data_IF_164962736850
#
_entry.id   IF_164962736850
#
_cell.length_a   1.000
_cell.length_b   1.000
_cell.length_c   1.000
_cell.angle_alpha   90.00
_cell.angle_beta   90.00
_cell.angle_gamma   90.00
#
_symmetry.space_group_name_H-M   'P 1'
#
loop_
_entity.id
_entity.type
_entity.pdbx_description
1 polymer ?
#
# COMPACT_ATOMS: atom_id res chain seq x y z
N UNK A 1 6.47 12.22 -23.21
CA UNK A 1 5.95 13.14 -21.59
C UNK A 1 4.41 13.73 -22.28
N UNK A 2 3.26 12.68 -22.10
CA UNK A 2 1.88 13.12 -22.92
C UNK A 2 1.42 14.40 -22.14
N UNK A 3 0.57 14.91 -23.18
CA UNK A 3 -0.09 15.88 -22.82
C UNK A 3 -0.87 15.25 -21.58
N UNK A 4 -1.38 14.41 -20.98
CA UNK A 4 -2.44 13.95 -19.33
C UNK A 4 -1.57 14.16 -18.44
N UNK A 5 -0.16 14.30 -18.65
CA UNK A 5 0.94 14.10 -17.42
C UNK A 5 1.36 15.58 -16.99
N UNK A 6 1.14 16.35 -18.26
CA UNK A 6 1.34 18.03 -18.48
C UNK A 6 0.57 18.66 -17.60
N UNK A 7 -1.05 18.24 -18.14
CA UNK A 7 -2.12 18.79 -17.76
C UNK A 7 -2.25 18.46 -15.73
N UNK A 8 -1.72 16.89 -15.69
CA UNK A 8 -1.71 16.34 -14.01
C UNK A 8 -0.69 17.72 -13.07
N UNK A 9 0.54 17.96 -13.82
CA UNK A 9 1.65 18.63 -13.08
C UNK A 9 0.81 20.31 -13.12
N UNK A 10 0.30 20.06 -14.13
CA UNK A 10 -0.69 22.30 -13.86
C UNK A 10 -1.35 22.02 -12.91
N UNK A 11 -2.41 20.93 -12.68
CA UNK A 11 -3.24 21.30 -11.54
C UNK A 11 -2.87 21.07 -10.38
N UNK A 12 -1.94 19.91 -10.67
CA UNK A 12 -1.36 20.00 -8.88
C UNK A 12 -0.05 21.37 -8.59
N UNK A 13 0.06 21.76 -9.48
CA UNK A 13 1.21 23.26 -9.63
C UNK A 13 0.10 24.08 -8.82
N UNK A 14 -0.69 24.25 -9.28
CA UNK A 14 -1.73 25.36 -9.37
C UNK A 14 -2.61 25.02 -8.01
N UNK A 15 -3.05 23.89 -7.40
CA UNK A 15 -3.25 23.60 -6.52
C UNK A 15 -2.55 23.82 -5.11
N UNK A 16 -1.36 23.53 -5.39
CA UNK A 16 -0.22 23.92 -4.07
C UNK A 16 0.39 25.41 -4.32
N UNK A 17 0.22 26.27 -5.31
CA UNK A 17 0.47 27.75 -5.22
C UNK A 17 -0.90 27.93 -4.71
N UNK A 18 -1.98 27.59 -4.46
CA UNK A 18 -2.96 27.65 -3.67
C UNK A 18 -3.11 27.59 -2.20
N UNK A 19 -2.39 26.99 -2.21
CA UNK A 19 -2.31 26.65 -0.47
C UNK A 19 -3.04 25.89 -0.39
N UNK A 20 -3.49 25.05 -1.31
CA UNK A 20 -4.76 24.23 -1.19
C UNK A 20 -4.92 23.06 -0.41
N UNK A 21 -3.84 22.12 -0.11
CA UNK A 21 -2.98 21.21 0.56
C UNK A 21 -3.14 21.48 1.86
N UNK A 22 -2.25 22.67 2.20
CA UNK A 22 -2.38 23.08 3.60
C UNK A 22 -3.82 23.76 4.25
N UNK A 23 -4.54 24.15 3.51
CA UNK A 23 -5.74 24.77 4.10
C UNK A 23 -6.95 22.81 3.94
N UNK A 24 -6.79 22.15 3.55
CA UNK A 24 -7.44 20.98 3.36
C UNK A 24 -7.14 20.21 4.55
N UNK A 25 -5.38 19.95 4.60
CA UNK A 25 -4.94 19.29 5.93
C UNK A 25 -4.85 19.93 7.57
N UNK A 26 -5.40 21.44 7.33
CA UNK A 26 -5.44 22.37 8.71
C UNK A 26 -7.13 22.12 8.97
N UNK A 27 -8.24 21.77 8.30
CA UNK A 27 -9.28 22.14 8.18
C UNK A 27 -9.77 20.55 8.80
N UNK A 28 -8.65 19.41 8.43
CA UNK A 28 -8.55 17.75 8.97
C UNK A 28 -8.37 17.72 10.39
N UNK A 29 -7.07 19.30 10.50
CA UNK A 29 -6.73 18.84 12.08
C UNK A 29 -7.61 19.32 12.96
N UNK A 30 -8.41 20.20 12.55
CA UNK A 30 -9.68 20.90 13.44
C UNK A 30 -11.04 20.07 13.71
N UNK A 31 -10.91 19.15 12.99
CA UNK A 31 -12.72 18.48 12.62
C UNK A 31 -12.33 17.03 13.47
N UNK A 32 -13.22 16.23 13.89
CA UNK A 32 -13.59 14.75 13.99
C UNK A 32 -13.06 14.25 12.95
N UNK A 33 -12.28 14.64 12.36
CA UNK A 33 -11.58 13.95 11.43
C UNK A 33 -9.78 13.10 11.58
N UNK A 34 -9.71 13.95 13.59
CA UNK A 34 -8.61 13.50 13.90
C UNK A 34 -8.63 11.59 13.94
N UNK A 35 -10.06 11.17 13.94
CA UNK A 35 -9.92 9.72 13.66
C UNK A 35 -9.29 9.01 12.61
N UNK A 36 -9.25 9.83 11.88
CA UNK A 36 -8.86 9.35 10.70
C UNK A 36 -7.67 8.49 9.83
N UNK A 37 -7.30 7.85 9.57
CA UNK A 37 -5.86 6.94 9.41
C UNK A 37 -5.98 7.33 7.32
N UNK A 38 -4.85 7.67 7.10
CA UNK A 38 -4.08 7.26 5.55
C UNK A 38 -3.71 6.11 5.58
N UNK A 39 -4.14 5.30 5.04
CA UNK A 39 -3.10 4.05 4.44
C UNK A 39 -2.49 4.51 3.10
N UNK A 40 -1.31 4.45 3.11
CA UNK A 40 -0.60 4.60 2.24
C UNK A 40 0.23 3.01 1.17
N UNK A 41 -0.26 3.35 -0.01
CA UNK A 41 0.82 1.70 -0.81
C UNK A 41 1.86 2.65 -1.37
N UNK A 42 3.00 1.61 -1.51
CA UNK A 42 3.91 2.03 -2.06
C UNK A 42 4.73 0.74 -2.64
N UNK A 43 5.37 1.07 -4.06
CA UNK A 43 5.37 -0.42 -4.84
C UNK A 43 7.20 -0.17 -4.91
N UNK A 44 7.89 1.14 -5.13
CA UNK A 44 9.38 1.11 -5.62
C UNK A 44 9.80 1.88 -4.49
N UNK A 45 10.78 1.29 -4.10
CA UNK A 45 11.35 2.41 -2.92
C UNK A 45 12.90 1.99 -2.78
N UNK A 46 13.53 2.35 -4.53
CA UNK A 46 14.44 2.15 -4.55
C UNK A 46 15.77 2.98 -4.02
N UNK A 47 17.07 2.46 -3.45
CA UNK A 47 18.39 3.53 -2.78
C UNK A 47 18.64 4.47 -3.46
N UNK A 48 18.04 5.10 -4.74
CA UNK A 48 17.56 6.13 -5.78
C UNK A 48 17.37 7.31 -4.88
N UNK A 49 16.29 6.58 -4.45
CA UNK A 49 14.39 7.51 -4.24
C UNK A 49 15.08 7.56 -2.72
N UNK A 50 16.01 6.99 -1.67
CA UNK A 50 15.95 6.97 -0.70
C UNK A 50 15.74 8.66 0.27
N UNK A 51 16.69 9.21 -0.07
CA UNK A 51 16.48 10.86 0.11
C UNK A 51 15.42 11.49 -0.24
N UNK A 52 14.44 11.13 -1.15
CA UNK A 52 12.95 12.00 -1.65
C UNK A 52 12.08 11.06 -0.21
N UNK A 53 12.21 9.91 -0.03
CA UNK A 53 11.45 9.25 0.74
C UNK A 53 11.58 9.81 2.41
N UNK A 54 12.67 10.17 2.78
CA UNK A 54 13.06 10.73 3.95
C UNK A 54 12.50 11.58 3.79
N UNK A 55 12.89 12.56 3.02
CA UNK A 55 11.87 14.19 2.76
C UNK A 55 10.23 13.95 3.13
N UNK A 56 10.00 13.06 2.11
CA UNK A 56 8.54 12.56 2.93
C UNK A 56 7.95 12.23 4.03
N UNK A 57 8.83 11.44 4.81
CA UNK A 57 8.44 11.27 5.85
C UNK A 57 8.56 12.10 6.95
N UNK A 58 9.79 13.25 6.67
CA UNK A 58 9.82 14.02 7.56
C UNK A 58 8.52 15.71 7.41
N UNK A 59 7.73 15.33 6.17
CA UNK A 59 6.62 16.49 6.25
C UNK A 59 6.00 15.59 6.86
N UNK A 60 5.79 14.22 6.24
CA UNK A 60 4.58 13.36 7.11
C UNK A 60 4.25 13.20 8.77
N UNK A 61 5.43 13.25 9.29
CA UNK A 61 5.50 13.56 10.72
C UNK A 61 5.03 14.74 11.34
N UNK A 62 5.59 15.76 10.63
CA UNK A 62 4.70 17.13 11.06
C UNK A 62 3.27 17.23 10.90
N UNK A 63 2.55 16.35 10.32
CA UNK A 63 1.53 16.48 10.00
C UNK A 63 0.56 15.36 10.17
N UNK A 64 1.00 14.16 10.50
CA UNK A 64 0.48 12.71 10.34
C UNK A 64 1.39 12.19 11.70
N UNK A 65 0.42 10.67 12.82
CA UNK A 65 1.24 10.33 13.37
C UNK A 65 1.59 9.25 12.55
N UNK A 66 2.59 8.88 13.00
CA UNK A 66 2.59 7.30 12.00
C UNK A 66 2.48 5.89 13.10
N UNK A 67 1.44 5.24 12.66
CA UNK A 67 1.28 4.17 13.38
C UNK A 67 2.02 2.76 12.75
N UNK A 68 1.63 1.85 14.02
CA UNK A 68 1.99 0.68 13.40
C UNK A 68 0.68 -0.21 13.12
N UNK A 69 0.93 -1.11 12.49
CA UNK A 69 0.03 -2.27 11.97
C UNK A 69 -0.91 -3.16 13.27
N UNK A 70 -0.30 -2.81 14.11
CA UNK A 70 -0.90 -3.44 15.71
C UNK A 70 -1.74 -2.16 16.09
N UNK A 71 -1.18 -0.97 16.28
CA UNK A 71 -2.03 0.27 16.28
C UNK A 71 -3.51 0.46 15.37
N UNK A 72 -3.30 0.15 14.39
CA UNK A 72 -4.08 -0.01 13.37
C UNK A 72 -5.39 -1.13 13.65
N UNK A 73 -4.12 -2.69 13.64
CA UNK A 73 -5.86 -3.52 13.94
C UNK A 73 -6.61 -2.91 15.38
N UNK A 74 -5.90 -2.71 16.18
CA UNK A 74 -6.59 -2.05 17.62
C UNK A 74 -7.35 -0.91 17.13
N UNK A 75 -7.29 -0.06 16.71
CA UNK A 75 -8.32 0.84 16.44
C UNK A 75 -9.64 0.21 15.59
N UNK A 76 -9.61 -0.97 14.99
CA UNK A 76 -10.01 -1.71 14.41
C UNK A 76 -11.46 -2.31 15.23
N UNK A 77 -10.55 -2.44 16.31
CA UNK A 77 -11.31 -3.67 17.43
C UNK A 77 -11.64 -3.19 18.23
N UNK A 78 -11.30 -1.72 18.73
CA UNK A 78 -11.85 -0.79 19.74
C UNK A 78 -12.85 -0.12 19.40
N UNK A 79 -12.84 0.42 18.24
CA UNK A 79 -13.48 1.41 17.41
C UNK A 79 -13.15 2.54 17.99
N UNK A 80 -11.98 2.98 18.32
CA UNK A 80 -11.80 4.02 18.82
C UNK A 80 -10.27 4.57 18.46
N UNK A 81 -9.72 5.84 18.37
CA UNK A 81 -8.71 6.29 18.37
C UNK A 81 -7.79 5.77 19.23
N UNK A 82 -6.71 5.00 18.79
CA UNK A 82 -5.49 4.34 20.23
C UNK A 82 -4.02 5.27 19.87
N UNK A 83 -3.95 6.12 18.88
CA UNK A 83 -2.51 6.93 18.88
C UNK A 83 -3.09 7.96 19.52
N UNK A 84 -1.41 8.15 20.20
CA UNK A 84 -1.47 9.83 20.84
C UNK A 84 -1.45 10.65 20.12
N UNK A 85 -1.56 11.97 20.82
CA UNK A 85 -1.60 13.35 20.21
C UNK A 85 -2.62 13.77 19.44
N UNK A 86 -2.95 14.94 18.94
CA UNK A 86 -4.06 15.63 18.40
C UNK A 86 -3.55 15.52 16.36
N UNK A 87 -2.71 14.98 16.27
CA UNK A 87 -2.37 14.38 14.76
C UNK A 87 -3.60 13.42 13.75
N UNK A 88 -4.00 13.08 12.50
CA UNK A 88 -4.47 12.04 12.34
C UNK A 88 -3.20 11.09 12.04
N UNK A 89 -3.80 9.91 11.64
CA UNK A 89 -2.66 9.00 11.63
C UNK A 89 -2.35 8.78 10.06
N UNK A 90 -1.57 8.02 10.04
CA UNK A 90 -0.67 7.14 8.54
C UNK A 90 -0.22 5.78 8.81
N UNK A 91 -0.75 5.21 8.19
CA UNK A 91 -0.11 3.69 7.98
C UNK A 91 0.44 3.58 6.88
N UNK A 92 2.02 2.73 6.71
CA UNK A 92 2.60 2.58 5.25
C UNK A 92 2.58 1.06 4.98
N UNK A 93 2.16 1.11 3.91
CA UNK A 93 2.35 -0.40 3.21
C UNK A 93 2.91 -0.39 1.59
N UNK A 94 3.20 -1.30 1.58
CA UNK A 94 4.04 -1.62 0.69
C UNK A 94 4.06 -2.85 0.02
N UNK A 95 3.91 -2.99 -1.24
CA UNK A 95 3.53 -4.20 -2.25
C UNK A 95 4.21 -4.85 -3.24
N UNK A 96 4.44 -5.88 -3.51
CA UNK A 96 4.73 -6.41 -4.77
C UNK A 96 5.78 -7.29 -4.31
N UNK A 97 6.51 -7.21 -3.31
CA UNK A 97 7.62 -7.81 -2.13
C UNK A 97 8.63 -7.57 -2.70
N UNK A 98 9.33 -6.53 -3.41
CA UNK A 98 10.37 -6.06 -3.94
C UNK A 98 11.31 -6.00 -2.84
N UNK A 99 12.76 -6.46 -3.11
CA UNK A 99 13.86 -6.49 -2.02
C UNK A 99 14.08 -5.03 -1.54
N UNK A 100 13.85 -4.07 -2.95
CA UNK A 100 14.69 -2.39 -2.23
C UNK A 100 13.11 -2.32 -0.81
N UNK A 101 12.18 -2.73 -0.87
CA UNK A 101 11.16 -2.66 0.01
C UNK A 101 11.46 -3.12 1.70
N UNK A 102 12.58 -4.27 1.63
CA UNK A 102 13.18 -4.67 2.87
C UNK A 102 14.38 -3.81 3.13
N UNK A 103 15.25 -3.57 2.09
CA UNK A 103 16.66 -2.63 2.21
C UNK A 103 16.70 -1.27 2.68
N UNK A 104 15.58 -0.56 1.92
CA UNK A 104 15.44 0.89 1.81
C UNK A 104 13.89 1.12 3.44
N UNK A 105 13.04 0.54 2.48
CA UNK A 105 11.99 1.31 3.07
C UNK A 105 11.79 1.05 4.79
N UNK A 106 11.85 -0.38 4.59
CA UNK A 106 11.72 -0.77 6.61
C UNK A 106 12.99 0.11 7.53
N UNK A 107 13.95 -0.02 6.99
CA UNK A 107 14.55 0.17 7.75
C UNK A 107 14.91 1.85 8.11
N UNK A 108 14.33 2.55 7.10
CA UNK A 108 13.98 4.14 7.25
C UNK A 108 12.82 4.03 7.48
N UNK A 109 11.36 3.63 7.96
CA UNK A 109 10.51 3.70 8.54
C UNK A 109 10.54 3.57 9.89
N UNK A 110 11.25 2.38 9.86
CA UNK A 110 11.50 2.36 11.76
C UNK A 110 12.52 3.77 12.36
N UNK A 111 13.22 4.28 11.61
CA UNK A 111 14.11 5.19 12.06
C UNK A 111 13.03 6.26 12.09
N UNK A 112 11.58 6.40 12.00
CA UNK A 112 10.63 7.46 12.48
C UNK A 112 9.94 6.59 13.61
N UNK A 113 9.78 5.30 14.23
CA UNK A 113 9.26 4.73 14.95
C UNK A 113 7.96 4.09 14.30
N UNK A 114 8.07 3.67 13.19
CA UNK A 114 6.83 3.38 11.82
C UNK A 114 6.85 1.88 12.28
N UNK A 115 6.05 0.80 11.65
CA UNK A 115 6.02 -0.01 11.24
C UNK A 115 5.15 -0.34 9.86
N UNK A 116 5.34 -1.36 8.57
CA UNK A 116 4.44 -1.28 7.85
C UNK A 116 4.20 -2.55 7.65
N UNK A 117 2.93 -2.74 6.74
CA UNK A 117 3.06 -4.16 6.00
C UNK A 117 3.05 -4.24 4.82
N UNK A 118 4.01 -5.47 4.76
CA UNK A 118 4.30 -5.26 3.54
C UNK A 118 3.75 -6.99 2.53
N UNK A 119 2.74 -6.40 1.39
CA UNK A 119 2.07 -7.49 0.51
C UNK A 119 2.86 -7.75 -0.70
N UNK A 120 3.19 -9.12 -0.35
CA UNK A 120 3.82 -9.95 -1.00
C UNK A 120 3.27 -11.15 -2.21
N UNK A 121 3.55 -11.35 -3.12
CA UNK A 121 2.79 -12.16 -4.51
C UNK A 121 3.55 -13.62 -3.76
N UNK A 122 3.16 -14.73 -3.09
CA UNK A 122 4.12 -15.52 -2.66
C UNK A 122 4.85 -16.50 -3.78
N UNK A 123 4.50 -16.32 -4.78
CA UNK A 123 5.18 -17.02 -5.96
C UNK A 123 6.37 -16.52 -6.18
N UNK A 124 6.72 -15.30 -6.04
CA UNK A 124 7.29 -14.47 -6.29
C UNK A 124 8.99 -14.48 -5.29
N UNK A 125 8.44 -14.44 -4.33
CA UNK A 125 9.42 -14.95 -3.12
C UNK A 125 10.35 -15.85 -3.32
N UNK A 126 11.72 -15.11 -3.20
CA UNK A 126 13.10 -16.31 -3.32
C UNK A 126 13.21 -16.66 -4.49
N UNK A 127 12.68 -16.31 -5.53
CA UNK A 127 12.81 -16.08 -6.89
C UNK A 127 14.10 -15.91 -7.29
N UNK A 128 14.86 -16.15 -8.18
CA UNK A 128 16.45 -15.39 -8.21
C UNK A 128 16.69 -15.36 -9.82
N UNK A 129 17.52 -14.77 -10.55
CA UNK A 129 17.99 -14.42 -12.05
C UNK A 129 16.52 -14.22 -12.66
N UNK A 130 16.93 -15.10 -14.11
CA UNK A 130 16.05 -14.83 -14.93
C UNK A 130 14.20 -15.45 -14.70
N UNK A 131 14.36 -16.32 -13.65
CA UNK A 131 12.57 -16.32 -13.33
C UNK A 131 12.60 -15.48 -12.39
N UNK A 132 12.79 -14.47 -11.51
CA UNK A 132 12.34 -13.53 -11.01
C UNK A 132 12.30 -12.50 -11.88
N UNK A 133 13.03 -12.00 -12.71
CA UNK A 133 12.77 -11.26 -13.87
C UNK A 133 11.55 -11.67 -15.08
N UNK A 134 11.43 -12.75 -15.20
CA UNK A 134 10.40 -13.49 -15.85
C UNK A 134 8.90 -13.09 -15.01
N UNK A 135 8.66 -13.72 -13.55
CA UNK A 135 8.04 -13.05 -13.08
C UNK A 135 7.26 -12.01 -12.94
N UNK A 136 8.40 -11.31 -12.62
CA UNK A 136 7.97 -9.19 -12.18
C UNK A 136 7.03 -9.28 -13.82
N UNK A 137 8.23 -9.04 -14.79
CA UNK A 137 7.52 -8.17 -16.03
C UNK A 137 6.36 -8.92 -16.37
N UNK A 138 6.40 -10.32 -16.22
CA UNK A 138 5.12 -11.13 -16.97
C UNK A 138 3.41 -11.35 -15.78
N UNK A 139 3.73 -10.63 -14.73
CA UNK A 139 2.87 -10.51 -13.28
C UNK A 139 2.75 -8.99 -12.52
N UNK A 140 4.19 -8.54 -12.65
CA UNK A 140 3.61 -7.02 -12.08
C UNK A 140 3.63 -6.33 -12.32
N UNK A 141 4.88 -5.90 -13.50
CA UNK A 141 5.47 -4.89 -14.28
C UNK A 141 4.84 -5.28 -15.57
N UNK A 142 3.34 -5.73 -16.46
CA UNK A 142 3.24 -5.75 -17.47
C UNK A 142 3.11 -5.07 -18.69
N UNK A 143 3.55 -3.15 -17.97
CA UNK A 143 3.11 -2.24 -18.99
C UNK A 143 4.54 -2.03 -19.56
N UNK A 144 6.15 -2.53 -18.61
CA UNK A 144 6.82 -2.72 -19.40
C UNK A 144 7.21 -3.26 -20.40
N UNK A 145 6.95 -2.95 -21.67
CA UNK A 145 6.89 -3.45 -22.99
C UNK A 145 8.61 -2.71 -23.52
N UNK A 146 8.57 -1.96 -22.96
CA UNK A 146 10.17 -1.20 -23.27
C UNK A 146 10.87 -1.73 -21.70
N UNK A 147 11.63 -2.41 -21.65
CA UNK A 147 12.58 -2.90 -20.55
C UNK A 147 12.91 -2.01 -19.86
N UNK A 148 12.41 -1.04 -18.25
CA UNK A 148 13.40 0.08 -18.01
C UNK A 148 14.82 -0.26 -17.71
N UNK A 149 15.60 0.43 -17.70
CA UNK A 149 17.32 -0.36 -16.71
C UNK A 149 17.29 -0.97 -15.71
N UNK A 150 17.78 -1.90 -16.16
CA UNK A 150 18.06 -3.84 -15.24
C UNK A 150 18.64 -3.12 -13.99
N UNK A 151 19.28 -1.92 -14.05
CA UNK A 151 19.45 -1.69 -12.64
C UNK A 151 19.39 -0.13 -12.13
N UNK A 152 19.26 0.39 -10.87
CA UNK A 152 18.78 1.80 -10.82
C UNK A 152 20.03 2.63 -11.37
N UNK A 153 20.48 3.93 -11.70
CA UNK A 153 21.78 4.06 -12.12
C UNK A 153 22.65 4.63 -11.24
N UNK A 154 22.45 4.18 -9.74
CA UNK A 154 23.45 3.74 -9.19
C UNK A 154 24.38 2.29 -9.29
N UNK A 155 23.46 1.54 -9.90
CA UNK A 155 23.62 -0.23 -9.90
C UNK A 155 23.47 -0.83 -8.91
N UNK A 156 22.59 -0.12 -7.84
CA UNK A 156 22.93 -0.71 -6.28
C UNK A 156 21.51 -1.57 -6.11
N UNK A 157 20.30 -1.15 -6.92
CA UNK A 157 19.46 -1.72 -6.83
C UNK A 157 18.69 -2.46 -8.23
N UNK A 158 17.91 -3.43 -7.88
CA UNK A 158 17.52 -4.44 -8.89
C UNK A 158 15.93 -4.33 -9.02
N UNK A 159 15.73 -3.74 -9.75
CA UNK A 159 13.82 -3.65 -9.93
C UNK A 159 13.38 -4.55 -9.58
N UNK A 160 13.38 -5.60 -10.45
CA UNK A 160 13.34 -7.06 -10.19
C UNK A 160 12.91 -8.06 -9.18
N UNK A 161 14.27 -7.91 -8.00
CA UNK A 161 14.39 -8.47 -7.19
C UNK A 161 13.58 -8.37 -5.81
N UNK A 162 12.86 -9.89 -5.79
CA UNK A 162 12.28 -9.86 -4.92
C UNK A 162 12.77 -10.40 -3.45
N UNK A 163 12.11 -10.04 -2.32
CA UNK A 163 12.72 -10.55 -1.14
C UNK A 163 12.65 -11.98 -0.80
N UNK A 164 13.63 -12.64 0.12
CA UNK A 164 13.73 -13.79 0.37
C UNK A 164 13.07 -14.10 1.65
N UNK A 165 12.62 -15.63 1.98
CA UNK A 165 11.72 -15.98 2.92
C UNK A 165 12.79 -15.66 4.01
N UNK A 166 13.94 -15.52 4.61
CA UNK A 166 14.37 -15.35 5.87
C UNK A 166 14.15 -13.34 5.51
N UNK A 167 14.39 -12.96 4.58
CA UNK A 167 14.00 -11.08 4.98
C UNK A 167 12.28 -11.20 5.18
N UNK A 168 11.96 -12.01 5.01
CA UNK A 168 9.53 -11.74 5.68
C UNK A 168 9.94 -12.24 6.92
N UNK A 169 10.79 -13.29 7.19
CA UNK A 169 10.81 -13.53 8.57
C UNK A 169 11.41 -12.72 9.36
N UNK A 170 12.52 -11.98 9.10
CA UNK A 170 13.04 -10.95 9.63
C UNK A 170 12.31 -9.55 9.70
N UNK A 171 11.23 -9.33 8.95
CA UNK A 171 10.48 -8.24 8.47
C UNK A 171 9.55 -8.39 9.71
N UNK A 172 8.75 -9.60 10.19
CA UNK A 172 7.74 -10.30 11.68
C UNK A 172 8.52 -10.37 12.53
N UNK A 173 10.00 -10.32 12.74
CA UNK A 173 10.29 -10.50 13.79
C UNK A 173 10.40 -8.85 14.59
N UNK A 174 11.40 -7.92 13.51
CA UNK A 174 11.15 -6.06 13.69
C UNK A 174 9.68 -6.16 13.74
N UNK A 175 8.67 -6.78 13.92
CA UNK A 175 7.15 -5.98 14.22
C UNK A 175 6.74 -5.26 13.02
N UNK A 176 7.27 -5.46 12.10
CA UNK A 176 6.09 -5.20 10.47
C UNK A 176 5.22 -6.68 10.32
N UNK A 177 4.25 -6.42 9.50
CA UNK A 177 3.12 -7.40 9.42
C UNK A 177 4.13 -8.21 7.54
N UNK A 178 3.77 -9.04 7.52
CA UNK A 178 4.22 -9.78 6.08
C UNK A 178 2.34 -10.35 5.71
N UNK A 179 1.86 -9.52 4.43
CA UNK A 179 0.74 -9.65 3.89
C UNK A 179 0.67 -10.52 2.96
N UNK A 180 -0.67 -11.24 2.21
CA UNK A 180 -0.79 -11.69 1.17
C UNK A 180 -1.42 -10.98 -0.40
N UNK A 181 -0.53 -10.59 -1.25
CA UNK A 181 -0.94 -10.08 -2.47
C UNK A 181 -1.14 -11.16 -3.48
N UNK A 182 -1.94 -12.13 -3.00
CA UNK A 182 -2.10 -13.07 -3.91
C UNK A 182 -1.16 -14.36 -4.34
N UNK A 183 -1.15 -15.35 -5.01
CA UNK A 183 -0.36 -16.63 -5.03
C UNK A 183 0.75 -16.05 -6.58
N UNK A 184 0.54 -15.76 -7.10
CA UNK A 184 0.58 -15.06 -8.74
C UNK A 184 0.64 -13.74 -8.96
N UNK A 185 0.29 -13.05 -8.22
CA UNK A 185 -0.22 -11.67 -8.29
C UNK A 185 -0.83 -11.49 -9.53
N UNK A 186 -2.29 -12.78 -9.55
CA UNK A 186 -3.34 -12.91 -9.92
C UNK A 186 -4.65 -11.47 -9.78
N UNK A 187 -5.01 -11.14 -10.90
CA UNK A 187 -6.18 -10.65 -10.74
C UNK A 187 -7.60 -11.12 -10.69
N UNK A 188 -7.87 -11.08 -9.25
CA UNK A 188 -9.33 -12.24 -8.77
C UNK A 188 -10.31 -12.03 -9.61
N UNK A 189 -10.38 -11.87 -10.79
CA UNK A 189 -11.75 -11.14 -11.28
C UNK A 189 -12.19 -12.90 -12.12
N UNK A 190 -13.65 -13.03 -11.88
CA UNK A 190 -13.66 -14.11 -12.60
C UNK A 190 -13.14 -15.39 -13.08
N UNK A 191 -12.63 -15.88 -11.79
CA UNK A 191 -12.00 -16.81 -11.04
C UNK A 191 -13.14 -18.00 -10.73
N UNK A 192 -13.04 -19.15 -11.05
CA UNK A 192 -13.46 -20.41 -10.40
C UNK A 192 -13.17 -20.54 -8.54
N UNK A 193 -14.09 -21.11 -8.19
CA UNK A 193 -13.58 -21.38 -6.60
C UNK A 193 -12.24 -21.71 -6.31
N UNK A 194 -11.69 -22.76 -7.06
CA UNK A 194 -10.40 -23.42 -7.02
C UNK A 194 -9.44 -22.66 -7.32
N UNK A 195 -9.42 -21.45 -8.25
CA UNK A 195 -8.48 -20.75 -8.30
C UNK A 195 -8.37 -19.36 -7.63
N UNK A 196 -9.76 -19.25 -7.02
CA UNK A 196 -9.88 -18.20 -5.93
C UNK A 196 -9.17 -18.92 -4.28
N UNK A 197 -9.32 -20.19 -4.19
CA UNK A 197 -9.18 -21.06 -3.36
C UNK A 197 -7.16 -21.03 -2.80
N UNK A 198 -6.94 -21.27 -4.36
CA UNK A 198 -5.30 -21.13 -4.41
C UNK A 198 -4.63 -19.94 -4.06
N UNK A 199 -5.48 -18.94 -4.94
CA UNK A 199 -4.55 -18.03 -5.16
C UNK A 199 -4.59 -17.33 -3.68
N UNK A 200 -5.40 -17.55 -2.47
CA UNK A 200 -6.10 -16.82 -1.31
C UNK A 200 -4.87 -18.07 -0.45
N UNK A 201 -5.79 -18.60 -0.04
CA UNK A 201 -5.46 -19.66 0.96
C UNK A 201 -3.77 -20.16 0.85
N UNK A 202 -3.54 -20.72 -0.52
CA UNK A 202 -1.99 -21.33 -0.20
C UNK A 202 -1.41 -20.01 -0.04
N UNK A 203 -1.67 -18.50 -0.63
CA UNK A 203 -0.97 -17.57 -0.60
C UNK A 203 -0.67 -17.31 1.30
N UNK A 204 -1.50 -17.67 1.53
CA UNK A 204 -1.61 -17.34 3.29
C UNK A 204 -0.87 -18.32 3.50
N UNK A 205 -1.21 -19.65 3.06
CA UNK A 205 -0.32 -20.29 4.05
C UNK A 205 1.22 -20.76 3.81
N UNK A 206 1.91 -20.48 2.84
CA UNK A 206 3.10 -20.43 2.30
C UNK A 206 3.54 -19.26 3.59
N UNK A 207 3.02 -17.70 3.35
CA UNK A 207 3.52 -16.83 4.06
C UNK A 207 3.28 -17.32 5.37
N UNK A 208 2.23 -17.73 5.92
CA UNK A 208 2.40 -18.02 7.44
C UNK A 208 3.49 -19.00 7.87
N UNK A 209 3.92 -20.04 6.73
CA UNK A 209 4.90 -21.06 7.10
C UNK A 209 6.41 -20.07 7.36
N UNK A 210 6.80 -19.12 6.62
CA UNK A 210 7.86 -17.91 6.35
C UNK A 210 8.10 -17.41 7.51
N UNK A 211 6.74 -16.86 7.83
CA UNK A 211 6.95 -15.88 9.09
C UNK A 211 6.81 -16.30 10.43
N UNK A 212 5.99 -17.35 10.49
CA UNK A 212 5.55 -18.13 11.52
C UNK A 212 4.68 -17.32 12.31
N UNK A 213 3.94 -16.50 11.41
CA UNK A 213 2.57 -15.84 12.20
C UNK A 213 1.14 -16.04 11.29
N UNK A 214 -0.01 -15.58 11.78
CA UNK A 214 -1.17 -15.40 10.92
C UNK A 214 -0.34 -14.39 10.18
N UNK A 215 -1.61 -15.06 8.72
CA UNK A 215 -1.69 -13.41 7.58
C UNK A 215 -2.84 -12.72 8.04
N UNK A 216 -3.12 -12.05 8.70
CA UNK A 216 -3.90 -11.35 8.66
C UNK A 216 -4.45 -10.18 7.45
N UNK A 217 -3.77 -9.77 6.99
CA UNK A 217 -3.85 -8.93 5.91
C UNK A 217 -3.86 -9.21 4.39
N UNK A 218 -4.92 -9.35 3.44
CA UNK A 218 -4.60 -9.05 2.14
C UNK A 218 -4.41 -7.82 1.52
N UNK A 219 -4.13 -7.36 0.31
CA UNK A 219 -4.13 -6.54 -0.62
C UNK A 219 -4.22 -7.10 -2.02
N UNK A 220 -5.63 -6.08 -2.41
CA UNK A 220 -6.19 -6.45 -3.84
C UNK A 220 -4.32 -5.92 -5.04
N UNK A 221 -4.10 -6.78 -6.22
CA UNK A 221 -3.19 -7.14 -7.22
C UNK A 221 -4.08 -6.10 -8.02
N UNK A 222 -3.35 -4.98 -8.34
CA UNK A 222 -4.08 -4.39 -9.48
C UNK A 222 -5.01 -3.33 -8.94
N UNK A 223 -5.84 -3.35 -10.22
CA UNK A 223 -6.92 -1.67 -9.93
C UNK A 223 -8.48 -2.21 -9.11
N UNK A 224 -9.07 -0.96 -8.86
CA UNK A 224 -9.81 -1.58 -8.24
C UNK A 224 -11.57 -2.33 -9.32
N UNK A 225 -10.79 -2.41 -10.38
CA UNK A 225 -11.84 -3.13 -11.25
C UNK A 225 -11.78 -4.62 -11.02
N UNK A 226 -10.40 -5.21 -10.39
CA UNK A 226 -10.07 -6.19 -10.33
C UNK A 226 -10.80 -6.92 -9.10
N UNK A 227 -11.94 -6.36 -8.58
CA UNK A 227 -12.32 -6.82 -7.66
C UNK A 227 -13.91 -7.12 -7.88
N UNK A 228 -14.55 -8.53 -7.76
CA UNK A 228 -15.34 -9.27 -7.65
C UNK A 228 -16.28 -9.82 -6.42
N UNK A 229 -17.26 -9.83 -6.60
CA UNK A 229 -17.91 -10.16 -5.23
C UNK A 229 -17.35 -11.54 -4.85
N UNK A 230 -17.31 -12.34 -6.12
CA UNK A 230 -16.70 -13.94 -5.58
C UNK A 230 -15.36 -13.76 -4.92
N UNK A 231 -14.42 -12.94 -5.68
CA UNK A 231 -13.46 -12.68 -4.68
C UNK A 231 -13.47 -12.07 -3.17
N UNK A 232 -14.00 -11.04 -3.08
CA UNK A 232 -14.68 -10.37 -1.92
C UNK A 232 -14.61 -11.36 -1.02
N UNK A 233 -15.91 -12.10 -0.80
CA UNK A 233 -16.49 -13.33 0.22
C UNK A 233 -14.91 -13.91 0.22
N UNK A 234 -14.34 -14.97 -0.45
CA UNK A 234 -13.13 -15.56 -0.62
C UNK A 234 -12.39 -14.94 0.41
N UNK A 235 -11.49 -13.88 -0.24
CA UNK A 235 -10.65 -13.11 0.88
C UNK A 235 -11.21 -12.86 2.59
N UNK A 236 -12.20 -12.39 2.21
CA UNK A 236 -12.78 -12.47 3.64
C UNK A 236 -12.82 -13.28 4.94
N UNK A 237 -12.91 -14.51 4.59
CA UNK A 237 -13.15 -15.81 5.03
C UNK A 237 -11.71 -16.49 5.57
N UNK A 238 -10.58 -15.54 4.99
CA UNK A 238 -9.12 -16.16 5.04
C UNK A 238 -8.41 -14.84 6.13
N UNK A 239 -8.79 -13.39 5.46
CA UNK A 239 -8.02 -12.55 6.51
C UNK A 239 -8.91 -11.75 6.64
N UNK A 240 -7.89 -11.25 7.98
CA UNK A 240 -9.25 -9.78 9.12
C UNK A 240 -8.91 -8.69 8.34
N UNK A 241 -8.22 -8.38 7.38
CA UNK A 241 -7.93 -6.80 7.19
C UNK A 241 -7.97 -6.44 5.47
N UNK A 242 -8.73 -6.32 4.87
CA UNK A 242 -8.89 -6.46 3.20
C UNK A 242 -8.25 -5.13 2.81
N UNK A 243 -7.47 -4.65 2.21
CA UNK A 243 -6.41 -3.82 0.97
C UNK A 243 -6.78 -3.43 -0.11
N UNK A 244 -7.65 -2.33 -0.21
CA UNK A 244 -8.42 -1.96 -1.26
C UNK A 244 -7.33 -0.99 -2.34
N UNK A 245 -7.03 -1.09 -3.74
CA UNK A 245 -6.54 -0.33 -4.17
C UNK A 245 -7.58 1.17 -4.66
N UNK A 246 -8.24 1.32 -4.22
CA UNK A 246 -9.11 2.51 -4.45
C UNK A 246 -8.65 3.58 -3.31
N UNK A 247 -7.97 4.90 -3.85
CA UNK A 247 -7.95 5.60 -2.79
C UNK A 247 -9.30 6.65 -2.38
N UNK A 248 -8.72 7.06 -0.75
CA UNK A 248 -9.48 7.12 0.50
C UNK A 248 -8.83 7.03 1.55
N UNK A 249 -9.00 7.86 2.67
CA UNK A 249 -9.01 7.62 4.08
C UNK A 249 -10.03 6.81 4.64
N UNK A 250 -9.66 6.32 5.46
CA UNK A 250 -9.88 5.28 6.71
C UNK A 250 -10.77 5.97 8.09
N UNK A 251 -11.44 5.83 8.76
CA UNK A 251 -12.48 5.59 9.70
C UNK A 251 -12.20 4.35 10.51
N UNK A 252 -11.35 4.23 11.43
CA UNK A 252 -11.93 2.61 11.98
C UNK A 252 -13.31 2.85 13.14
N UNK A 253 -14.00 4.07 13.66
CA UNK A 253 -14.90 3.97 14.18
C UNK A 253 -16.01 3.78 13.41
N UNK A 254 -15.87 4.00 12.08
CA UNK A 254 -16.94 3.52 10.71
C UNK A 254 -17.14 2.76 9.78
N UNK A 255 -15.94 2.32 9.68
CA UNK A 255 -15.09 1.59 8.33
C UNK A 255 -14.75 0.13 8.70
N UNK A 256 -15.76 -0.73 7.83
CA UNK A 256 -15.30 -1.98 8.08
C UNK A 256 -14.00 -2.14 7.54
N UNK A 257 -13.13 -3.68 8.32
CA UNK A 257 -11.56 -3.70 8.25
C UNK A 257 -11.98 -4.30 7.16
N UNK A 258 -12.87 -5.12 6.39
CA UNK A 258 -12.68 -5.50 4.85
C UNK A 258 -12.88 -5.09 3.90
N UNK A 259 -13.09 -3.68 4.17
CA UNK A 259 -12.60 -2.58 2.44
C UNK A 259 -11.85 -1.46 3.41
N UNK A 260 -10.80 -1.59 3.71
CA UNK A 260 -9.82 -0.16 3.64
C UNK A 260 -9.13 0.00 2.53
N UNK A 261 -9.62 1.74 2.22
CA UNK A 261 -9.05 2.46 1.46
C UNK A 261 -7.51 3.08 1.31
N UNK A 262 -6.80 2.86 0.08
CA UNK A 262 -5.49 2.97 0.00
C UNK A 262 -4.87 4.03 -0.55
N UNK A 263 -4.09 5.14 -0.62
CA UNK A 263 -3.62 5.92 -1.67
C UNK A 263 -2.41 5.58 -1.78
N UNK A 264 -1.90 5.26 -3.43
CA UNK A 264 -0.60 5.12 -4.03
C UNK A 264 0.41 6.26 -3.97
N UNK A 265 1.13 6.29 -2.91
CA UNK A 265 2.15 7.18 -2.93
C UNK A 265 3.31 6.80 -2.71
N UNK A 266 4.11 7.57 -4.42
CA UNK A 266 5.46 6.53 -4.64
C UNK A 266 6.57 7.20 -3.99
N UNK A 267 7.66 6.51 -3.59
CA UNK A 267 9.16 6.94 -2.89
C UNK A 267 9.42 8.29 -3.49
N UNK A 268 9.51 8.33 -5.26
CA UNK A 268 10.08 9.12 -6.15
C UNK A 268 8.90 10.60 -6.53
N UNK A 269 7.66 10.42 -5.61
CA UNK A 269 6.74 12.04 -5.85
C UNK A 269 7.27 13.06 -5.17
N UNK A 270 7.53 13.73 -5.86
CA UNK A 270 7.86 15.35 -5.64
C UNK A 270 7.23 15.92 -4.48
N UNK A 271 6.96 17.32 -4.39
CA UNK A 271 6.11 17.53 -2.61
C UNK A 271 5.17 18.01 -2.96
N UNK A 272 4.84 18.38 -4.30
CA UNK A 272 3.56 18.68 -5.23
C UNK A 272 2.64 17.86 -4.80
N UNK A 273 2.91 16.14 -5.03
CA UNK A 273 2.15 14.93 -5.74
C UNK A 273 1.60 14.68 -4.59
N UNK A 274 3.05 14.24 -3.43
CA UNK A 274 1.88 13.55 -2.10
C UNK A 274 1.77 14.30 -1.51
N UNK A 275 1.69 15.80 -1.18
CA UNK A 275 1.14 16.95 -0.14
C UNK A 275 -0.32 16.94 -0.69
N UNK A 276 -0.59 16.61 -2.24
CA UNK A 276 -1.90 16.48 -2.63
C UNK A 276 -3.00 15.58 -2.22
N UNK A 277 -1.94 13.90 -2.43
CA UNK A 277 -2.67 12.75 -2.16
C UNK A 277 -2.67 12.80 -0.50
N UNK A 278 -2.00 13.27 0.42
CA UNK A 278 -2.35 13.34 1.87
C UNK A 278 -3.22 14.39 2.31
N UNK A 279 -3.54 15.43 1.53
CA UNK A 279 -4.85 16.11 1.43
C UNK A 279 -6.17 15.91 1.60
N UNK A 280 -6.35 14.76 1.33
CA UNK A 280 -7.72 14.20 0.69
C UNK A 280 -8.16 14.65 -0.38
N UNK A 281 -8.06 15.48 -1.07
CA UNK A 281 -8.75 15.90 -1.97
C UNK A 281 -9.18 15.36 -3.06
N UNK A 282 -8.05 14.41 -3.24
CA UNK A 282 -8.05 12.90 -4.29
C UNK A 282 -9.36 11.85 -3.65
N UNK A 283 -9.75 12.26 -2.75
CA UNK A 283 -10.64 11.26 -2.09
C UNK A 283 -12.22 11.76 -2.52
N UNK A 284 -12.37 13.27 -2.79
CA UNK A 284 -13.37 13.89 -3.39
C UNK A 284 -13.58 13.06 -5.06
N UNK A 285 -12.13 13.05 -5.54
CA UNK A 285 -12.63 12.81 -7.17
C UNK A 285 -12.77 11.34 -7.11
N UNK A 286 -12.60 10.30 -6.10
CA UNK A 286 -12.87 8.72 -5.77
C UNK A 286 -13.93 8.46 -5.62
N UNK A 287 -14.71 9.74 -5.30
CA UNK A 287 -15.94 9.20 -3.93
C UNK A 287 -17.18 8.46 -4.63
N UNK A 288 -17.62 8.42 -6.47
CA UNK A 288 -18.10 7.84 -6.96
C UNK A 288 -17.44 6.40 -7.08
N UNK A 289 -16.57 5.97 -7.75
CA UNK A 289 -15.70 5.11 -7.60
C UNK A 289 -16.20 4.02 -6.67
N UNK A 290 -15.43 4.64 -5.24
CA UNK A 290 -15.96 4.35 -3.80
C UNK A 290 -17.28 3.48 -4.03
N UNK A 291 -18.00 4.24 -3.98
CA UNK A 291 -19.62 3.96 -3.62
C UNK A 291 -20.06 2.97 -4.35
N UNK A 292 -19.82 2.76 -5.34
CA UNK A 292 -19.83 2.01 -6.78
C UNK A 292 -19.84 0.49 -6.11
N UNK A 293 -18.11 0.61 -5.70
CA UNK A 293 -17.42 -0.66 -5.24
C UNK A 293 -17.98 -1.24 -3.82
N UNK A 294 -18.46 -0.39 -3.09
CA UNK A 294 -19.02 -0.52 -1.55
C UNK A 294 -20.73 -0.89 -2.23
N UNK A 295 -21.03 -0.59 -3.13
CA UNK A 295 -22.30 -1.09 -3.44
C UNK A 295 -22.66 -2.41 -3.83
N UNK A 296 -21.26 -2.49 -4.63
CA UNK A 296 -21.30 -3.97 -5.60
C UNK A 296 -20.86 -4.94 -4.41
N UNK A 297 -20.17 -5.05 -3.10
CA UNK A 297 -19.61 -5.87 -2.14
C UNK A 297 -20.57 -5.74 -1.15
N UNK A 298 -21.37 -5.10 -0.87
CA UNK A 298 -23.00 -5.16 0.05
C UNK A 298 -23.86 -5.79 -0.03
N UNK A 299 -24.41 -5.86 -1.42
CA UNK A 299 -25.54 -6.50 -2.32
C UNK A 299 -25.00 -7.49 -3.14
#
# INVERSE_FOLDING_TARGET
MGLRNFARSAVLSSVSALRLNELALALRSASPAVNRIVVVAMHETLSSNADQLRNQFDWVTKHFTIITPELFAKAFETKTRVWTGSKPAVLFTFDDGRESNYRVAAPLLESYGGRGIFFVPAKFIGLTGAAAKDFYYSRIDIRAETAPPEKSESGEDVIWQPMTTEQLADLARRGHWVGAHTLLHTKLLNLSVQELDREINESARQIGLWTGKPVDAFAWAYSWDAIDRASWEAVKQVHRFCFSPCPGTVDPTKDSPLLIWRKEIESYYQPAEYRFMYSGLVDLVWAGKKRRLKQMLEH
#
